data_IF_726885589376
#
_entry.id   IF_726885589376
#
_cell.length_a   1.000
_cell.length_b   1.000
_cell.length_c   1.000
_cell.angle_alpha   90.00
_cell.angle_beta   90.00
_cell.angle_gamma   90.00
#
_symmetry.space_group_name_H-M   'P 1'
#
loop_
_entity.id
_entity.type
_entity.pdbx_description
1 polymer ?
#
# COMPACT_ATOMS: atom_id res chain seq x y z
N UNK A 1 -0.82 19.17 6.23
CA UNK A 1 -0.89 18.14 6.76
C UNK A 1 -0.36 18.13 7.89
N UNK A 2 0.04 17.30 9.42
CA UNK A 2 0.86 17.08 9.87
C UNK A 2 1.76 16.33 9.55
N UNK A 3 3.36 16.88 9.89
CA UNK A 3 4.61 16.28 9.70
C UNK A 3 4.61 14.71 10.27
N UNK A 4 4.52 14.16 8.95
CA UNK A 4 5.16 12.58 8.64
C UNK A 4 6.35 12.58 8.75
N UNK A 5 7.08 11.48 9.09
CA UNK A 5 7.86 10.61 9.15
C UNK A 5 7.79 9.96 7.75
N UNK A 6 9.11 10.28 6.73
CA UNK A 6 9.43 9.73 5.53
C UNK A 6 10.64 8.83 5.42
N UNK A 7 10.51 7.69 5.61
CA UNK A 7 11.93 6.56 4.85
C UNK A 7 12.24 7.03 3.53
N UNK A 8 13.10 7.21 2.93
CA UNK A 8 13.38 7.03 1.70
C UNK A 8 14.93 5.99 1.97
N UNK A 9 14.44 5.14 0.97
CA UNK A 9 15.76 4.25 0.76
C UNK A 9 16.07 4.17 -0.87
N UNK A 10 17.17 4.96 -1.15
CA UNK A 10 17.85 5.13 -2.37
C UNK A 10 19.22 5.38 -2.39
N UNK A 11 20.28 4.39 -3.73
CA UNK A 11 21.37 4.60 -3.04
C UNK A 11 22.05 5.71 -3.41
N UNK A 12 21.67 6.40 -4.65
CA UNK A 12 22.34 7.44 -5.07
C UNK A 12 21.75 8.78 -4.61
N UNK A 13 23.10 8.73 -3.59
CA UNK A 13 22.67 10.21 -2.51
C UNK A 13 22.84 11.52 -3.44
N UNK A 14 22.98 11.78 -4.51
CA UNK A 14 22.41 12.91 -4.98
C UNK A 14 20.80 13.07 -5.52
N UNK A 15 20.32 11.99 -5.64
CA UNK A 15 18.81 11.88 -5.59
C UNK A 15 18.23 11.36 -4.52
N UNK A 16 18.53 10.67 -3.67
CA UNK A 16 18.11 10.33 -2.17
C UNK A 16 17.90 11.81 -1.49
N UNK A 17 18.71 13.21 -1.65
CA UNK A 17 18.98 14.22 -1.48
C UNK A 17 18.08 15.37 -1.56
N UNK A 18 17.93 14.94 -3.30
CA UNK A 18 16.86 16.09 -4.17
C UNK A 18 15.61 15.72 -3.28
N UNK A 19 15.23 14.24 -3.35
CA UNK A 19 13.70 13.90 -3.18
C UNK A 19 13.48 14.60 -1.18
N UNK A 20 14.71 14.37 -0.75
CA UNK A 20 14.67 14.51 0.84
C UNK A 20 14.17 16.10 0.77
N UNK A 21 14.98 16.90 -0.04
CA UNK A 21 14.43 18.86 0.12
C UNK A 21 13.31 18.44 -0.69
N UNK A 22 13.07 18.05 -1.22
CA UNK A 22 10.96 18.31 -2.05
C UNK A 22 9.86 17.81 -1.06
N UNK A 23 10.54 16.73 -0.16
CA UNK A 23 9.90 16.25 0.97
C UNK A 23 9.75 17.15 2.32
N UNK A 24 10.64 17.79 2.50
CA UNK A 24 11.31 18.51 4.00
C UNK A 24 10.30 19.89 3.68
N UNK A 25 10.39 20.46 2.50
CA UNK A 25 9.46 21.74 2.26
C UNK A 25 7.76 21.49 2.02
N UNK A 26 7.94 20.15 1.74
CA UNK A 26 6.13 19.63 1.98
C UNK A 26 5.88 19.65 3.48
N UNK A 27 6.69 19.91 4.20
CA UNK A 27 6.62 19.52 5.75
C UNK A 27 6.96 18.53 6.52
N UNK A 28 7.02 17.12 5.97
CA UNK A 28 7.42 16.36 6.24
C UNK A 28 8.75 16.09 6.78
N UNK A 29 8.92 14.70 8.22
CA UNK A 29 10.16 14.83 8.45
C UNK A 29 10.47 13.46 7.73
N UNK A 30 12.13 13.50 6.87
CA UNK A 30 12.86 12.15 6.25
C UNK A 30 13.92 12.27 7.25
N UNK A 31 14.09 10.29 6.70
CA UNK A 31 14.82 9.64 7.23
C UNK A 31 15.83 8.96 6.03
N UNK A 32 17.01 8.92 5.55
CA UNK A 32 17.63 8.45 4.65
C UNK A 32 17.98 7.10 4.80
N UNK A 33 18.18 5.82 3.60
CA UNK A 33 19.00 4.98 3.65
C UNK A 33 19.85 4.75 2.38
N UNK A 34 20.50 4.33 2.28
CA UNK A 34 21.65 4.05 0.89
C UNK A 34 21.88 2.71 0.77
N UNK A 35 21.43 1.69 1.34
CA UNK A 35 21.01 -0.08 1.00
C UNK A 35 19.75 -0.62 1.99
N UNK A 36 19.37 -1.45 1.13
CA UNK A 36 18.46 -2.11 2.03
C UNK A 36 18.25 -2.28 3.08
N UNK A 37 19.85 -2.83 3.84
CA UNK A 37 19.72 -3.35 5.22
C UNK A 37 19.60 -2.36 6.20
N UNK A 38 20.22 -1.07 5.77
CA UNK A 38 20.15 0.38 6.62
C UNK A 38 18.38 0.52 6.27
N UNK A 39 17.71 0.43 4.98
CA UNK A 39 16.03 0.87 5.54
C UNK A 39 15.56 -0.05 5.82
N UNK A 40 15.69 -0.99 5.93
CA UNK A 40 15.32 -2.26 7.37
C UNK A 40 15.12 -2.08 8.84
N UNK A 41 17.06 -1.99 8.48
CA UNK A 41 16.61 -0.99 10.20
C UNK A 41 16.49 -0.22 10.64
N UNK A 42 16.50 1.24 9.66
CA UNK A 42 15.47 2.46 10.03
C UNK A 42 13.87 1.96 10.13
N UNK A 43 13.60 1.48 9.36
CA UNK A 43 11.85 1.17 9.22
C UNK A 43 11.52 0.49 10.64
N UNK A 44 12.37 0.04 11.46
CA UNK A 44 11.78 -0.45 12.59
C UNK A 44 12.41 0.10 13.77
N UNK A 45 13.43 1.03 13.68
CA UNK A 45 13.59 2.12 14.67
C UNK A 45 12.94 3.30 14.90
N UNK A 46 12.83 3.79 13.11
CA UNK A 46 11.96 5.13 13.23
C UNK A 46 10.48 4.78 13.17
N UNK A 47 10.46 3.41 13.21
CA UNK A 47 8.61 3.25 12.32
C UNK A 47 7.91 4.38 11.03
N UNK A 48 8.45 4.57 10.23
CA UNK A 48 8.06 5.69 9.30
C UNK A 48 6.36 5.68 8.64
N UNK A 49 5.50 6.55 8.37
CA UNK A 49 4.25 6.69 8.01
C UNK A 49 4.22 6.46 6.44
N UNK A 50 5.49 6.28 5.75
CA UNK A 50 5.38 5.79 4.27
C UNK A 50 7.00 5.52 3.88
N UNK A 51 7.42 4.90 3.18
CA UNK A 51 8.56 4.02 2.87
C UNK A 51 8.36 5.19 1.49
N UNK A 52 9.81 5.83 0.51
CA UNK A 52 10.05 5.74 -1.21
C UNK A 52 10.89 4.84 -1.20
N UNK A 53 11.16 3.73 -1.54
CA UNK A 53 12.27 2.80 -2.06
C UNK A 53 12.35 2.25 -3.15
N UNK A 54 13.92 2.44 -3.89
CA UNK A 54 14.21 2.17 -4.89
C UNK A 54 14.25 0.18 -4.52
N UNK A 55 13.89 -0.36 -6.25
CA UNK A 55 14.34 -1.45 -6.21
C UNK A 55 15.91 -1.54 -5.94
N UNK A 56 16.77 -1.11 -7.26
CA UNK A 56 18.11 -1.31 -7.03
C UNK A 56 18.87 -0.18 -5.90
N UNK A 57 19.58 -1.58 -5.14
CA UNK A 57 20.17 -0.74 -4.03
C UNK A 57 21.16 -2.07 -4.07
N UNK A 58 21.93 -1.60 -3.04
CA UNK A 58 23.50 -2.68 -2.82
C UNK A 58 22.67 -3.53 -1.66
N UNK A 59 23.51 -4.45 -1.28
CA UNK A 59 23.33 -5.39 -0.04
C UNK A 59 21.88 -6.21 0.05
N UNK A 60 21.10 -5.62 -0.16
CA UNK A 60 20.04 -6.46 -0.52
C UNK A 60 18.92 -5.00 -1.17
N UNK A 61 18.18 -5.61 -1.89
CA UNK A 61 17.03 -5.16 -3.04
C UNK A 61 16.15 -4.71 -2.81
N UNK A 62 15.06 -4.00 -3.05
CA UNK A 62 13.59 -3.43 -2.90
C UNK A 62 12.95 -4.35 -2.86
N UNK A 63 13.09 -5.47 -3.53
CA UNK A 63 12.27 -6.80 -3.44
C UNK A 63 12.25 -7.32 -1.82
N UNK A 64 13.54 -7.61 -1.38
CA UNK A 64 13.58 -7.78 -0.18
C UNK A 64 13.35 -7.15 1.25
N UNK A 65 13.38 -5.67 0.60
CA UNK A 65 13.01 -4.94 1.67
C UNK A 65 11.78 -4.53 1.87
N UNK A 66 10.61 -4.68 0.72
CA UNK A 66 9.86 -4.80 0.54
C UNK A 66 8.96 -5.85 1.25
N UNK A 67 9.42 -7.31 1.11
CA UNK A 67 8.76 -8.50 1.99
C UNK A 67 9.10 -8.84 3.38
N UNK A 68 10.31 -8.22 3.41
CA UNK A 68 10.66 -7.91 4.91
C UNK A 68 10.13 -7.27 5.87
N UNK A 69 9.96 -5.92 5.03
CA UNK A 69 9.06 -4.71 6.32
C UNK A 69 7.90 -5.41 6.26
N UNK A 70 6.74 -6.11 5.11
CA UNK A 70 5.88 -6.35 5.05
C UNK A 70 5.35 -7.34 6.04
N UNK A 71 6.31 -7.81 6.80
CA UNK A 71 6.30 -8.78 7.75
C UNK A 71 5.71 -8.43 9.75
N UNK A 72 6.35 -7.13 9.35
CA UNK A 72 5.95 -6.27 10.54
C UNK A 72 5.59 -4.92 10.63
N UNK A 73 5.13 -4.10 9.05
CA UNK A 73 4.51 -2.96 9.10
C UNK A 73 3.78 -3.28 7.94
N UNK A 74 2.77 -2.21 8.16
CA UNK A 74 1.69 -1.96 6.69
C UNK A 74 1.45 -0.62 6.04
N UNK A 75 2.47 0.43 6.65
CA UNK A 75 2.58 1.50 6.03
C UNK A 75 2.66 1.73 4.45
N UNK A 76 2.35 2.51 3.83
CA UNK A 76 2.57 2.76 2.14
C UNK A 76 3.91 2.61 1.92
N UNK A 77 3.94 1.74 0.68
CA UNK A 77 5.26 1.46 0.28
C UNK A 77 5.53 2.12 -1.06
N UNK A 78 5.79 3.24 -1.37
CA UNK A 78 6.09 3.70 -2.91
C UNK A 78 7.37 3.36 -3.23
N UNK A 79 7.19 2.60 -4.53
CA UNK A 79 8.81 2.10 -5.32
C UNK A 79 8.90 3.11 -6.50
N UNK A 80 9.88 3.51 -6.49
CA UNK A 80 10.79 4.70 -7.59
C UNK A 80 11.75 3.85 -8.22
N UNK A 81 11.94 3.51 -9.34
CA UNK A 81 12.84 2.64 -10.05
C UNK A 81 12.71 3.06 -11.56
N UNK A 82 13.82 2.29 -12.09
CA UNK A 82 14.12 2.64 -13.26
C UNK A 82 13.44 1.53 -14.35
N UNK A 83 13.28 0.69 -13.34
CA UNK A 83 12.30 -0.89 -14.20
C UNK A 83 11.15 -0.40 -14.29
N UNK A 84 11.21 -0.57 -16.13
CA UNK A 84 9.69 -0.40 -16.24
C UNK A 84 8.93 -1.55 -16.88
N UNK A 85 9.62 -2.51 -17.14
CA UNK A 85 8.69 -3.84 -17.28
C UNK A 85 7.45 -4.32 -16.30
N UNK A 86 6.51 -5.23 -17.23
CA UNK A 86 5.41 -5.10 -16.21
C UNK A 86 5.51 -6.24 -15.14
N UNK A 87 6.75 -6.93 -15.43
CA UNK A 87 6.74 -8.04 -14.85
C UNK A 87 7.60 -7.46 -13.12
N UNK A 88 8.25 -7.02 -13.40
CA UNK A 88 8.60 -6.00 -12.54
C UNK A 88 7.45 -5.90 -11.30
N UNK A 89 6.98 -4.71 -12.03
CA UNK A 89 5.80 -3.95 -11.42
C UNK A 89 4.75 -4.81 -10.61
N UNK A 90 4.48 -6.27 -11.37
CA UNK A 90 3.23 -6.96 -10.99
C UNK A 90 4.40 -7.67 -9.80
N UNK A 91 5.38 -8.00 -9.81
CA UNK A 91 6.55 -8.43 -8.52
C UNK A 91 6.42 -7.70 -7.88
N UNK A 92 6.62 -6.22 -7.11
CA UNK A 92 6.31 -5.23 -6.44
C UNK A 92 5.06 -5.66 -5.81
N UNK A 93 3.97 -5.34 -6.72
CA UNK A 93 2.73 -5.16 -5.92
C UNK A 93 2.36 -6.66 -5.23
N UNK A 94 2.71 -7.80 -5.48
CA UNK A 94 3.05 -9.28 -4.87
C UNK A 94 3.33 -8.95 -3.72
N UNK A 95 4.65 -8.34 -3.93
CA UNK A 95 5.23 -8.07 -2.63
C UNK A 95 4.66 -7.40 -1.23
N UNK A 96 3.59 -6.59 -2.29
CA UNK A 96 2.70 -5.58 -1.03
C UNK A 96 2.81 -3.84 -1.20
N UNK A 97 3.89 -3.75 -2.02
CA UNK A 97 3.69 -2.36 -3.04
C UNK A 97 2.51 -1.87 -2.99
N UNK A 98 2.13 -0.48 -2.51
CA UNK A 98 0.88 0.41 -2.58
C UNK A 98 0.97 1.22 -4.49
N UNK A 99 1.90 1.44 -4.20
CA UNK A 99 2.56 2.49 -5.32
C UNK A 99 3.15 2.37 -6.20
N UNK A 100 3.96 2.36 -7.97
CA UNK A 100 4.84 2.34 -8.74
C UNK A 100 4.90 3.62 -9.40
N UNK A 101 6.24 4.24 -9.33
CA UNK A 101 7.00 5.57 -10.33
C UNK A 101 8.07 4.72 -10.74
N UNK A 102 8.04 5.41 -12.15
CA UNK A 102 8.94 4.71 -12.79
C UNK A 102 10.29 6.11 -13.11
N UNK A 103 11.62 5.99 -12.61
CA UNK A 103 12.33 7.12 -13.33
C UNK A 103 12.70 7.28 -14.98
N UNK A 104 12.65 8.47 -15.22
CA UNK A 104 12.72 9.89 -14.93
C UNK A 104 11.37 10.10 -14.33
N UNK A 105 11.16 11.55 -12.86
CA UNK A 105 9.87 11.47 -12.43
C UNK A 105 9.69 12.72 -12.31
N UNK A 106 8.65 13.13 -11.99
CA UNK A 106 8.55 14.50 -11.25
C UNK A 106 8.64 14.88 -10.06
N UNK A 107 9.42 15.50 -9.22
CA UNK A 107 9.47 15.64 -7.58
C UNK A 107 8.37 16.28 -7.22
N UNK A 108 7.60 16.84 -7.74
CA UNK A 108 6.33 17.81 -7.49
C UNK A 108 5.20 16.14 -7.34
N UNK A 109 5.39 15.34 -8.49
CA UNK A 109 4.58 14.60 -8.42
C UNK A 109 4.88 13.62 -7.72
N UNK A 110 5.98 12.97 -7.33
CA UNK A 110 6.41 12.29 -6.61
C UNK A 110 5.92 12.88 -4.91
N UNK A 111 6.07 14.23 -4.67
CA UNK A 111 5.51 14.75 -3.46
C UNK A 111 3.41 14.48 -3.63
N UNK A 112 3.06 15.23 -4.70
CA UNK A 112 1.47 14.69 -4.85
C UNK A 112 1.25 12.83 -4.11
N UNK A 113 1.73 12.11 -4.72
CA UNK A 113 1.76 10.34 -4.53
C UNK A 113 1.72 10.69 -3.16
N UNK A 114 3.32 10.72 -2.57
CA UNK A 114 3.69 11.08 -1.07
C UNK A 114 1.74 11.32 -0.61
N UNK A 115 1.64 12.55 -0.29
CA UNK A 115 0.54 12.76 0.29
C UNK A 115 -0.67 12.58 -0.32
N UNK A 116 -0.91 11.57 -1.08
CA UNK A 116 -2.60 10.75 -1.64
C UNK A 116 -2.66 9.63 -0.59
N UNK A 117 -1.02 8.73 -0.87
CA UNK A 117 -0.84 7.66 -0.14
C UNK A 117 -1.38 7.66 1.50
N UNK A 118 -0.68 9.29 1.83
CA UNK A 118 -0.97 9.45 3.35
C UNK A 118 -2.14 9.76 3.69
N UNK A 119 -2.57 10.43 3.43
CA UNK A 119 -3.92 10.91 3.45
C UNK A 119 -5.07 9.70 3.11
N UNK A 120 -4.58 8.95 1.99
CA UNK A 120 -5.45 7.38 2.07
C UNK A 120 -5.24 6.64 2.86
N UNK A 121 -4.21 6.29 3.89
CA UNK A 121 -3.99 5.98 4.84
C UNK A 121 -4.65 6.33 6.32
N UNK A 122 -4.58 7.84 6.95
CA UNK A 122 -4.72 8.40 7.40
C UNK A 122 -6.30 8.99 7.77
N UNK A 123 -7.15 9.51 6.70
CA UNK A 123 -7.98 9.78 6.22
C UNK A 123 -9.22 8.99 6.27
N UNK A 124 -9.19 7.87 5.60
CA UNK A 124 -10.20 7.02 5.27
C UNK A 124 -10.24 6.10 6.78
N UNK A 125 -9.75 6.43 8.06
CA UNK A 125 -10.64 6.57 9.22
C UNK A 125 -11.75 7.40 9.19
N UNK A 126 -13.01 7.38 8.99
CA UNK A 126 -14.39 7.58 9.14
C UNK A 126 -14.90 8.44 10.62
N UNK A 127 -14.87 9.08 11.37
CA UNK A 127 -14.72 9.81 12.93
C UNK A 127 -16.23 8.79 13.22
N UNK A 128 -16.25 7.58 12.86
CA UNK A 128 -17.01 6.39 13.65
C UNK A 128 -16.10 5.13 13.83
N UNK A 129 -16.39 5.15 15.37
CA UNK A 129 -16.10 4.09 15.61
C UNK A 129 -17.16 2.55 14.83
N UNK A 130 -16.19 2.54 13.70
CA UNK A 130 -16.71 1.22 13.00
C UNK A 130 -16.48 -0.58 12.74
N UNK A 131 -16.14 -0.93 14.37
CA UNK A 131 -16.17 -2.24 13.78
C UNK A 131 -16.96 -3.03 13.22
N UNK A 132 -16.95 -3.24 11.97
CA UNK A 132 -17.85 -4.21 11.12
C UNK A 132 -17.39 -5.72 11.47
N UNK A 133 -18.28 -6.42 11.23
CA UNK A 133 -18.33 -8.24 12.02
C UNK A 133 -18.77 -8.85 10.74
N UNK A 134 -17.89 -9.63 9.76
CA UNK A 134 -19.10 -10.33 8.90
C UNK A 134 -18.75 -12.32 9.25
N UNK A 135 -19.36 -12.62 9.86
CA UNK A 135 -19.02 -14.39 10.70
C UNK A 135 -17.87 -14.19 11.52
N UNK A 136 -16.46 -14.39 11.15
CA UNK A 136 -15.30 -14.95 11.89
C UNK A 136 -14.36 -13.39 11.61
N UNK A 137 -14.72 -12.83 10.53
CA UNK A 137 -13.96 -11.62 9.74
C UNK A 137 -14.23 -10.12 10.97
N UNK A 138 -13.44 -9.56 11.35
CA UNK A 138 -13.42 -8.41 11.86
C UNK A 138 -12.80 -7.35 11.24
N UNK A 139 -13.53 -6.05 11.04
CA UNK A 139 -12.78 -5.16 10.41
C UNK A 139 -12.78 -3.79 11.45
N UNK A 140 -11.81 -3.31 11.52
CA UNK A 140 -11.73 -1.66 12.64
C UNK A 140 -10.85 -0.82 11.75
N UNK A 141 -11.92 0.16 10.74
CA UNK A 141 -11.23 0.90 9.87
C UNK A 141 -10.41 2.43 10.49
N UNK A 142 -11.21 2.45 11.91
CA UNK A 142 -10.18 3.35 12.86
C UNK A 142 -8.74 2.86 13.08
N UNK A 143 -8.36 1.59 13.55
CA UNK A 143 -7.28 1.00 13.58
C UNK A 143 -6.49 0.57 12.30
N UNK A 144 -7.08 0.38 11.21
CA UNK A 144 -6.30 -0.32 9.93
C UNK A 144 -6.69 -1.85 10.90
N UNK A 145 -6.92 -2.24 11.41
CA UNK A 145 -7.27 -3.75 12.18
C UNK A 145 -7.90 -4.73 11.39
N UNK A 146 -7.65 -5.69 10.92
CA UNK A 146 -8.40 -6.96 10.72
C UNK A 146 -7.94 -8.29 11.70
N UNK A 147 -9.25 -8.95 12.05
CA UNK A 147 -9.32 -9.83 12.37
C UNK A 147 -9.97 -11.10 12.11
N UNK A 148 -9.21 -12.25 12.11
CA UNK A 148 -10.25 -13.40 11.73
C UNK A 148 -10.06 -14.42 13.24
N UNK A 149 -11.46 -14.76 13.63
CA UNK A 149 -11.54 -15.37 14.97
C UNK A 149 -10.56 -14.63 16.00
N UNK A 150 -10.65 -13.51 16.05
CA UNK A 150 -9.49 -12.77 17.09
C UNK A 150 -8.27 -12.56 16.60
N UNK A 151 -7.79 -13.12 15.97
CA UNK A 151 -6.39 -13.33 15.88
C UNK A 151 -5.95 -11.85 14.41
N UNK A 152 -5.35 -11.18 14.45
CA UNK A 152 -4.62 -10.33 13.66
C UNK A 152 -4.17 -10.78 12.25
N UNK A 153 -4.65 -10.29 10.88
CA UNK A 153 -4.43 -10.45 9.86
C UNK A 153 -3.19 -9.39 9.61
N UNK A 154 -2.10 -9.34 8.80
CA UNK A 154 -1.05 -8.83 8.15
C UNK A 154 -2.23 -8.17 6.41
N UNK A 155 -2.68 -7.09 6.71
CA UNK A 155 -2.90 -6.79 5.20
C UNK A 155 -1.84 -5.39 5.05
N UNK A 156 -1.53 -4.84 3.52
CA UNK A 156 -0.56 -3.80 3.17
C UNK A 156 -1.95 -2.74 3.55
N UNK A 157 -1.81 -1.46 3.28
CA UNK A 157 -2.49 -0.38 3.02
C UNK A 157 -3.63 -0.51 2.21
N UNK A 158 -3.45 -0.73 1.00
CA UNK A 158 -4.09 -1.48 -0.04
C UNK A 158 -5.49 -2.40 0.18
N UNK A 159 -4.86 -3.56 0.09
CA UNK A 159 -5.33 -4.33 0.93
C UNK A 159 -6.23 -4.23 1.66
N UNK A 160 -6.09 -3.57 2.79
CA UNK A 160 -7.08 -2.97 3.96
C UNK A 160 -7.70 -2.25 3.04
N UNK A 161 -7.95 -1.44 2.61
CA UNK A 161 -8.57 0.08 1.51
C UNK A 161 -9.61 -1.00 0.86
N UNK A 162 -8.99 -2.06 -0.13
CA UNK A 162 -9.82 -2.92 -0.82
C UNK A 162 -10.60 -3.80 0.09
N UNK A 163 -10.49 -4.16 1.18
CA UNK A 163 -11.15 -4.97 2.41
C UNK A 163 -12.40 -3.92 2.56
N UNK A 164 -12.12 -2.95 3.21
CA UNK A 164 -12.98 -1.93 3.65
C UNK A 164 -13.37 -1.46 2.48
N UNK A 165 -13.53 -0.95 1.57
CA UNK A 165 -14.13 -0.89 0.65
C UNK A 165 -15.20 -1.72 -0.11
N UNK A 166 -14.78 -3.41 0.03
CA UNK A 166 -15.74 -3.87 -0.99
C UNK A 166 -16.86 -4.24 0.32
N UNK A 167 -16.36 -4.57 2.07
CA UNK A 167 -17.21 -4.51 2.60
C UNK A 167 -18.42 -3.50 2.96
N UNK A 168 -17.74 -2.48 3.19
CA UNK A 168 -18.54 -1.31 3.16
C UNK A 168 -19.61 -1.66 1.99
N UNK A 169 -19.52 -2.29 0.91
CA UNK A 169 -20.55 -1.82 0.54
C UNK A 169 -20.85 -3.71 -0.25
N UNK A 170 -20.93 -4.05 0.36
CA UNK A 170 -21.80 -5.57 1.16
C UNK A 170 -22.83 -5.58 -0.25
N UNK A 171 -22.42 -7.29 -0.97
CA UNK A 171 -23.87 -7.56 -1.82
C UNK A 171 -23.42 -6.84 -3.42
N UNK A 172 -23.12 -5.76 -3.13
CA UNK A 172 -23.14 -4.64 -4.48
C UNK A 172 -22.01 -5.29 -5.40
N UNK A 173 -22.14 -4.71 -6.67
CA UNK A 173 -20.71 -5.08 -7.75
C UNK A 173 -20.34 -4.06 -7.66
N UNK A 174 -19.36 -4.20 -7.54
CA UNK A 174 -18.11 -2.62 -8.12
C UNK A 174 -17.43 -3.35 -8.85
N UNK A 175 -17.22 -2.42 -10.08
CA UNK A 175 -16.57 -2.17 -11.25
C UNK A 175 -15.29 -1.78 -11.14
N UNK A 176 -14.33 -2.59 -11.58
CA UNK A 176 -13.15 -1.95 -11.76
C UNK A 176 -12.48 -0.63 -11.37
N UNK A 177 -13.35 0.20 -12.29
CA UNK A 177 -12.97 1.80 -12.16
C UNK A 177 -13.15 2.39 -10.92
N UNK A 178 -14.79 1.66 -10.00
CA UNK A 178 -15.20 1.81 -8.85
C UNK A 178 -14.25 2.02 -7.75
N UNK A 179 -13.30 0.32 -8.11
CA UNK A 179 -12.60 0.18 -6.72
C UNK A 179 -10.95 1.07 -6.77
N UNK A 180 -10.40 1.16 -8.39
CA UNK A 180 -9.23 2.53 -9.13
C UNK A 180 -9.80 3.66 -7.85
N UNK A 181 -11.20 4.24 -7.72
CA UNK A 181 -11.10 5.36 -7.75
C UNK A 181 -11.28 5.28 -6.27
N UNK A 182 -11.63 4.50 -5.30
CA UNK A 182 -12.34 4.65 -3.99
C UNK A 182 -10.75 4.07 -3.62
N UNK A 183 -9.49 3.04 -3.93
CA UNK A 183 -8.46 2.48 -3.11
C UNK A 183 -7.15 3.27 -4.11
N UNK A 184 -7.35 3.61 -4.90
CA UNK A 184 -6.03 4.62 -5.21
C UNK A 184 -6.13 5.99 -6.17
N UNK A 185 -7.67 6.47 -5.81
CA UNK A 185 -7.58 7.83 -5.97
C UNK A 185 -8.26 7.56 -7.93
N UNK A 186 -8.65 9.07 -8.49
CA UNK A 186 -8.57 9.61 -9.87
C UNK A 186 -7.21 9.73 -10.37
N UNK A 187 -6.43 8.61 -10.37
CA UNK A 187 -4.85 8.42 -10.90
C UNK A 187 -4.94 7.70 -11.81
N UNK A 188 -4.70 8.59 -13.07
CA UNK A 188 -4.80 7.64 -14.66
C UNK A 188 -3.65 6.37 -14.88
N UNK A 189 -2.70 6.30 -14.20
CA UNK A 189 -2.21 5.24 -13.94
C UNK A 189 -1.77 3.87 -13.65
N UNK A 190 -3.21 3.80 -12.62
CA UNK A 190 -3.50 2.34 -12.36
C UNK A 190 -4.20 1.64 -13.13
N UNK A 191 -3.51 0.24 -13.80
CA UNK A 191 -4.55 -0.58 -14.57
C UNK A 191 -5.43 -1.21 -14.26
N UNK A 192 -6.38 -1.94 -14.78
CA UNK A 192 -7.17 -2.98 -14.49
C UNK A 192 -6.39 -3.93 -14.16
N UNK A 193 -5.35 -4.68 -14.35
CA UNK A 193 -4.76 -5.98 -13.90
C UNK A 193 -4.42 -5.74 -12.61
N UNK A 194 -3.91 -4.16 -11.47
CA UNK A 194 -3.43 -4.24 -10.60
C UNK A 194 -3.88 -4.46 -9.84
N UNK A 195 -5.76 -4.33 -10.15
CA UNK A 195 -7.14 -4.49 -9.29
C UNK A 195 -7.07 -6.09 -9.38
N UNK A 196 -7.05 -7.07 -10.09
CA UNK A 196 -7.08 -8.06 -9.94
C UNK A 196 -5.75 -8.89 -9.92
N UNK A 197 -4.49 -8.49 -9.39
CA UNK A 197 -3.65 -9.00 -9.04
C UNK A 197 -4.02 -8.55 -7.39
N UNK A 198 -3.95 -6.98 -6.54
CA UNK A 198 -4.08 -6.92 -5.79
C UNK A 198 -5.85 -7.82 -4.73
N UNK A 199 -7.07 -8.06 -5.45
CA UNK A 199 -7.86 -9.02 -5.15
C UNK A 199 -7.44 -10.63 -5.21
N UNK A 200 -6.58 -11.06 -5.93
CA UNK A 200 -6.17 -12.31 -5.84
C UNK A 200 -5.12 -12.47 -4.45
N UNK A 201 -4.62 -11.52 -3.93
CA UNK A 201 -4.03 -11.73 -2.56
C UNK A 201 -4.51 -11.71 -1.50
N UNK A 202 -5.57 -10.20 -1.85
CA UNK A 202 -6.19 -10.36 -0.49
C UNK A 202 -7.24 -12.04 -0.89
N UNK A 203 -7.93 -12.08 -1.40
CA UNK A 203 -8.26 -13.35 -1.42
C UNK A 203 -7.61 -14.47 -0.66
N UNK A 204 -6.17 -14.65 -0.89
CA UNK A 204 -5.60 -15.74 -0.72
C UNK A 204 -5.33 -15.93 0.64
N UNK A 205 -4.83 -14.59 1.31
CA UNK A 205 -4.63 -13.94 2.41
C UNK A 205 -6.13 -14.47 3.11
N UNK A 206 -7.28 -14.11 2.57
CA UNK A 206 -8.55 -14.65 3.80
C UNK A 206 -8.90 -16.21 3.24
N UNK A 207 -8.41 -16.51 2.58
CA UNK A 207 -9.17 -18.31 1.84
C UNK A 207 -7.99 -18.94 2.82
N UNK A 208 -6.99 -18.53 2.89
CA UNK A 208 -6.31 -19.55 3.60
C UNK A 208 -6.38 -19.33 5.48
N UNK A 209 -7.21 -18.53 6.11
CA UNK A 209 -8.26 -18.49 7.24
C UNK A 209 -9.27 -19.11 7.31
N UNK A 210 -10.12 -19.59 5.97
CA UNK A 210 -11.20 -19.88 5.77
C UNK A 210 -12.42 -18.71 5.50
N UNK A 211 -11.79 -17.35 5.39
CA UNK A 211 -13.12 -16.38 4.77
C UNK A 211 -13.10 -16.24 3.25
N UNK A 212 -14.09 -16.69 2.72
CA UNK A 212 -14.20 -16.67 0.76
C UNK A 212 -15.19 -15.78 0.64
N UNK A 213 -15.44 -14.23 1.13
CA UNK A 213 -16.56 -13.62 0.97
C UNK A 213 -16.33 -12.46 -0.47
N UNK A 214 -15.01 -12.60 -1.31
CA UNK A 214 -14.68 -12.31 -2.17
C UNK A 214 -15.25 -12.92 -3.34
N UNK A 215 -16.33 -12.41 -4.39
CA UNK A 215 -16.55 -13.23 -5.12
C UNK A 215 -16.08 -12.01 -6.67
N UNK A 216 -16.01 -13.46 -7.61
CA UNK A 216 -16.02 -12.54 -9.25
C UNK A 216 -17.19 -12.42 -9.96
N UNK A 217 -17.70 -11.41 -10.22
CA UNK A 217 -19.14 -11.24 -11.24
C UNK A 217 -18.34 -10.79 -12.66
N UNK A 218 -18.03 -12.14 -13.22
CA UNK A 218 -17.64 -11.88 -14.82
C UNK A 218 -17.72 -10.49 -15.86
N UNK A 219 -17.10 -10.03 -16.36
CA UNK A 219 -17.24 -8.57 -17.15
C UNK A 219 -18.23 -7.93 -16.38
N UNK A 220 -18.00 -7.43 -15.02
CA UNK A 220 -18.46 -6.37 -14.40
C UNK A 220 -17.26 -5.58 -12.70
N UNK A 221 -16.96 -7.04 -12.18
CA UNK A 221 -16.11 -6.66 -11.20
C UNK A 221 -16.08 -7.83 -10.22
N UNK A 222 -16.49 -7.18 -8.69
CA UNK A 222 -15.97 -7.98 -7.53
C UNK A 222 -16.98 -7.12 -6.66
N UNK A 223 -17.61 -8.72 -5.86
CA UNK A 223 -18.08 -8.34 -4.18
C UNK A 223 -18.13 -8.73 -3.20
N UNK A 224 -18.00 -8.64 -2.40
CA UNK A 224 -18.17 -8.87 -0.63
C UNK A 224 -19.76 -9.72 -0.64
N UNK A 225 -19.96 -10.84 -0.46
CA UNK A 225 -20.64 -11.58 0.19
C UNK A 225 -20.67 -11.52 1.35
N UNK A 226 -21.79 -11.40 1.95
CA UNK A 226 -21.63 -12.02 3.94
C UNK A 226 -21.34 -13.69 3.81
N UNK A 227 -20.74 -14.35 4.64
CA UNK A 227 -20.52 -15.46 4.73
C UNK A 227 -21.66 -16.20 5.41
#
# INVERSE_FOLDING_TARGET
>A
MENKKILVAEDNTEMSDMVRNYLLKAGHSVYQAFDGLQAIDLAKAVKPDLILLDIMMPICDGFEVCETVRKYMNVPIIIISALVDEDTKMRMFDLGADDYMTKPFSFKEMVMRVNAQLRRYYEFSPVKQTRRTYGRLSISSDRFEVKVDGEEINLSSTEFMLLDFLTSNENRIMTKQQIIDAVWGEEDYIDENTVAVTISRLRDKLNKLGVNGIATVWGFGYKWQAL
#
